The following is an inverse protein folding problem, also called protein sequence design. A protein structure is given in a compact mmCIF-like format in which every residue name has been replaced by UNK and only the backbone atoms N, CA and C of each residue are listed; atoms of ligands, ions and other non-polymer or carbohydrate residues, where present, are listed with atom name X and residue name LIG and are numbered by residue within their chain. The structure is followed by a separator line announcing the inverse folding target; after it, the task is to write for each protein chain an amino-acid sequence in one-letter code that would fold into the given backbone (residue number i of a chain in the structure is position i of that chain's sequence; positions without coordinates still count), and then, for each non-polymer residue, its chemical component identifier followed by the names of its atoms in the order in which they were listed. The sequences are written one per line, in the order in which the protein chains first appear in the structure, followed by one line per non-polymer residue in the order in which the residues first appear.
data_IF_665782876603
#
_entry.id   IF_665782876603
#
_cell.length_a   1.000
_cell.length_b   1.000
_cell.length_c   1.000
_cell.angle_alpha   90.00
_cell.angle_beta   90.00
_cell.angle_gamma   90.00
#
_symmetry.space_group_name_H-M   'P 1'
#
loop_
_entity.id
_entity.type
_entity.pdbx_description
1 polymer ?
#
# COMPACT_ATOMS: atom_id res chain seq x y z
N UNK A 1 15.86 -28.80 13.72
CA UNK A 1 15.01 -27.08 13.30
C UNK A 1 16.16 -26.33 12.10
N UNK A 2 16.04 -27.04 11.04
CA UNK A 2 16.86 -26.19 10.23
C UNK A 2 16.69 -25.02 9.49
N UNK A 3 15.77 -24.17 9.39
CA UNK A 3 14.85 -23.19 9.21
C UNK A 3 14.90 -21.82 10.04
N UNK A 4 15.19 -21.98 11.30
CA UNK A 4 15.12 -20.93 12.49
C UNK A 4 16.67 -20.16 12.59
N UNK A 5 17.60 -21.53 12.36
CA UNK A 5 19.06 -21.44 12.46
C UNK A 5 19.73 -20.67 11.14
N UNK A 6 19.16 -20.74 9.83
CA UNK A 6 19.64 -20.28 8.83
C UNK A 6 19.38 -19.08 8.70
N UNK A 7 18.22 -18.60 9.22
CA UNK A 7 17.68 -17.47 9.35
C UNK A 7 18.39 -16.10 10.21
N UNK A 8 18.53 -17.14 11.92
CA UNK A 8 19.61 -16.40 12.40
C UNK A 8 20.97 -16.08 11.86
N UNK A 9 21.56 -17.03 11.19
CA UNK A 9 22.91 -17.04 10.50
C UNK A 9 22.79 -15.73 9.33
N UNK A 10 21.89 -15.52 8.48
CA UNK A 10 21.54 -14.94 7.58
C UNK A 10 21.41 -13.38 7.88
N UNK A 11 20.82 -13.03 8.94
CA UNK A 11 20.49 -12.33 10.00
C UNK A 11 21.94 -11.63 10.32
N UNK A 12 22.66 -12.25 10.82
CA UNK A 12 23.81 -11.94 11.62
C UNK A 12 24.63 -11.88 10.92
N UNK A 13 24.84 -12.06 9.83
CA UNK A 13 25.59 -11.13 7.82
C UNK A 13 25.52 -10.18 7.52
N UNK A 14 24.10 -9.67 7.79
CA UNK A 14 23.77 -8.51 7.68
C UNK A 14 23.99 -7.03 7.82
N UNK A 15 24.17 -5.89 7.01
CA UNK A 15 24.75 -4.91 7.25
C UNK A 15 23.84 -3.95 7.96
N UNK A 16 24.02 -3.13 9.12
CA UNK A 16 23.11 -2.36 9.60
C UNK A 16 21.89 -1.69 9.06
N UNK A 17 22.38 -1.18 7.74
CA UNK A 17 21.36 -0.70 6.36
C UNK A 17 20.46 -1.49 6.26
N UNK A 18 20.82 -2.99 6.11
CA UNK A 18 19.66 -3.80 5.68
C UNK A 18 18.95 -4.58 6.76
N UNK A 19 19.63 -4.43 8.19
CA UNK A 19 19.01 -4.90 9.23
C UNK A 19 17.64 -3.66 9.30
N UNK A 20 18.35 -2.23 9.50
CA UNK A 20 16.65 -0.69 9.37
C UNK A 20 15.87 -1.45 8.49
N UNK A 21 16.47 -1.88 7.08
CA UNK A 21 15.28 -2.16 6.15
C UNK A 21 14.44 -3.14 6.24
N UNK A 22 14.77 -4.26 7.32
CA UNK A 22 14.17 -5.42 7.45
C UNK A 22 13.58 -5.35 9.03
N UNK A 23 13.66 -4.68 9.75
CA UNK A 23 12.54 -4.19 10.70
C UNK A 23 12.15 -3.00 10.28
N UNK A 24 12.20 -2.38 9.59
CA UNK A 24 11.30 -1.75 8.71
C UNK A 24 10.01 -2.26 8.58
N UNK A 25 10.24 -3.52 7.63
CA UNK A 25 9.28 -4.49 6.92
C UNK A 25 8.68 -4.70 7.75
N UNK A 26 9.29 -5.73 8.80
CA UNK A 26 8.25 -6.34 9.87
C UNK A 26 7.63 -5.77 10.79
N UNK A 27 8.02 -4.17 10.94
CA UNK A 27 7.02 -3.23 11.87
C UNK A 27 5.48 -2.78 10.50
N UNK A 28 5.96 -3.05 9.48
CA UNK A 28 4.94 -2.66 8.67
C UNK A 28 3.68 -4.08 8.54
N UNK A 29 4.74 -5.18 8.62
CA UNK A 29 3.46 -6.40 8.25
C UNK A 29 2.96 -6.92 10.14
N UNK A 30 3.44 -6.37 10.83
CA UNK A 30 2.87 -6.25 11.88
C UNK A 30 1.54 -5.31 12.08
N UNK A 31 2.11 -4.22 11.72
CA UNK A 31 0.57 -2.97 11.21
C UNK A 31 -0.21 -3.73 10.36
N UNK A 32 0.01 -4.29 9.65
CA UNK A 32 -1.34 -4.72 8.59
C UNK A 32 -1.59 -6.30 9.07
N UNK A 33 -1.01 -6.78 9.92
CA UNK A 33 -1.99 -7.90 10.84
C UNK A 33 -2.14 -7.49 11.88
N UNK A 34 -2.40 -6.21 12.40
CA UNK A 34 -2.83 -6.11 13.53
C UNK A 34 -4.13 -4.80 13.58
N UNK A 35 -4.23 -4.78 12.10
CA UNK A 35 -5.31 -3.78 11.17
C UNK A 35 -5.80 -5.00 10.95
N UNK A 36 -7.59 -5.00 11.69
CA UNK A 36 -8.59 -5.59 11.02
C UNK A 36 -8.96 -4.74 9.85
N UNK A 37 -8.53 -5.28 9.10
CA UNK A 37 -8.94 -4.89 7.56
C UNK A 37 -10.00 -5.61 6.97
N UNK A 38 -11.11 -4.99 7.53
CA UNK A 38 -12.64 -4.73 6.81
C UNK A 38 -12.55 -3.43 6.16
N UNK A 39 -11.70 -3.51 5.13
CA UNK A 39 -11.88 -1.84 4.65
C UNK A 39 -13.47 -1.77 4.35
N UNK A 40 -14.11 -1.15 5.00
CA UNK A 40 -15.60 -1.11 5.11
C UNK A 40 -16.33 -0.79 3.66
N UNK A 41 -17.03 -1.44 2.98
CA UNK A 41 -17.25 -1.11 1.33
C UNK A 41 -18.11 0.43 1.49
N UNK A 42 -17.17 1.04 0.73
CA UNK A 42 -17.58 2.94 0.74
C UNK A 42 -19.14 2.76 0.01
N UNK A 43 -19.98 2.95 0.59
CA UNK A 43 -21.13 2.81 -0.09
C UNK A 43 -21.41 3.89 -1.32
N UNK A 44 -22.66 3.40 -2.55
CA UNK A 44 -22.61 4.33 -3.79
C UNK A 44 -23.01 5.69 -3.86
N UNK A 45 -23.65 5.41 -2.14
CA UNK A 45 -24.14 7.19 -1.64
C UNK A 45 -22.90 7.79 -1.30
N UNK A 46 -22.17 7.39 -0.51
CA UNK A 46 -21.03 8.17 -0.02
C UNK A 46 -20.13 8.67 -1.00
N UNK A 47 -20.21 7.36 -2.37
CA UNK A 47 -19.27 8.25 -3.66
C UNK A 47 -19.91 8.67 -4.10
N UNK A 48 -20.75 9.16 -4.64
CA UNK A 48 -22.12 10.14 -4.96
C UNK A 48 -21.29 11.52 -4.14
N UNK A 49 -21.83 11.61 -3.07
CA UNK A 49 -21.27 12.85 -2.25
C UNK A 49 -20.00 13.09 -2.75
N UNK A 50 -19.12 11.94 -2.09
CA UNK A 50 -17.66 13.13 -2.38
C UNK A 50 -17.93 13.52 -3.80
N UNK A 51 -18.05 12.89 -4.61
CA UNK A 51 -18.05 12.96 -6.67
C UNK A 51 -18.94 14.34 -6.86
N UNK A 52 -20.12 14.33 -6.17
CA UNK A 52 -20.92 15.35 -6.23
C UNK A 52 -20.17 17.00 -7.36
N UNK A 53 -19.51 17.42 -6.79
CA UNK A 53 -18.83 18.49 -6.57
C UNK A 53 -17.60 18.98 -8.07
N UNK A 54 -17.68 17.31 -8.25
CA UNK A 54 -16.62 17.33 -9.83
C UNK A 54 -17.53 17.82 -10.16
N UNK A 55 -16.86 18.82 -11.54
CA UNK A 55 -17.24 19.22 -12.64
C UNK A 55 -17.31 18.81 -13.68
N UNK A 56 -15.95 17.70 -13.60
CA UNK A 56 -15.56 16.93 -14.96
C UNK A 56 -15.87 15.11 -14.73
N UNK A 57 -16.38 15.17 -15.24
CA UNK A 57 -16.57 13.49 -15.36
C UNK A 57 -14.99 12.78 -15.32
N UNK A 58 -15.13 11.51 -14.73
CA UNK A 58 -13.54 11.18 -14.78
C UNK A 58 -13.13 10.49 -16.05
N UNK A 59 -14.09 10.33 -17.15
CA UNK A 59 -14.00 10.07 -18.38
C UNK A 59 -13.46 10.76 -18.97
N UNK A 60 -13.75 12.35 -19.11
CA UNK A 60 -13.25 13.62 -19.78
C UNK A 60 -12.54 13.98 -19.31
N UNK A 61 -12.08 13.88 -18.49
CA UNK A 61 -10.84 14.24 -17.58
C UNK A 61 -9.14 13.01 -18.07
N UNK A 62 -10.01 12.37 -18.31
CA UNK A 62 -8.65 10.77 -18.65
C UNK A 62 -8.46 10.80 -20.39
N UNK A 63 -9.99 11.36 -20.94
CA UNK A 63 -9.60 12.07 -22.64
C UNK A 63 -9.17 12.55 -23.04
N UNK A 64 -9.14 14.40 -22.49
CA UNK A 64 -8.77 15.23 -22.25
C UNK A 64 -6.61 15.15 -22.14
N UNK A 65 -6.29 14.28 -20.88
CA UNK A 65 -4.68 14.01 -20.86
C UNK A 65 -4.44 12.65 -21.65
N UNK A 66 -5.23 12.49 -22.38
CA UNK A 66 -4.71 11.51 -23.64
C UNK A 66 -4.77 12.11 -25.09
N UNK A 67 -5.42 13.37 -24.98
CA UNK A 67 -5.03 14.32 -26.25
C UNK A 67 -3.64 15.02 -26.21
N UNK A 68 -3.50 15.51 -25.19
CA UNK A 68 -2.62 16.10 -24.92
C UNK A 68 -1.10 16.02 -25.18
N UNK A 69 -1.17 14.08 -25.14
CA UNK A 69 0.21 13.58 -25.57
C UNK A 69 0.07 13.13 -27.03
N UNK A 70 -1.10 13.93 -28.59
CA UNK A 70 -0.42 13.84 -29.54
C UNK A 70 -0.21 14.52 -30.54
#
# INVERSE_FOLDING_TARGET
MKVREKIINSIGQMYERELNRLYGQIRILERIKSSPTRKKAVSIERIRELTFSSKTSWSDAVMENRADRR
#
